data_IF_855641343376
#
_entry.id   IF_855641343376
#
_cell.length_a   1.000
_cell.length_b   1.000
_cell.length_c   1.000
_cell.angle_alpha   90.00
_cell.angle_beta   90.00
_cell.angle_gamma   90.00
#
_symmetry.space_group_name_H-M   'P 1'
#
loop_
_entity.id
_entity.type
_entity.pdbx_description
1 polymer ?
#
# COMPACT_ATOMS: atom_id res chain seq x y z
N UNK A 1 -8.66 2.31 2.85
CA UNK A 1 -8.22 1.68 4.45
C UNK A 1 -7.62 2.55 5.36
N UNK A 2 -6.35 3.15 4.80
CA UNK A 2 -6.39 4.50 6.41
C UNK A 2 -7.35 5.61 6.56
N UNK A 3 -7.86 6.14 5.51
CA UNK A 3 -9.01 7.38 6.23
C UNK A 3 -10.16 6.51 6.71
N UNK A 4 -10.50 4.94 6.86
CA UNK A 4 -11.34 4.34 8.13
C UNK A 4 -10.69 4.20 9.55
N UNK A 5 -9.14 3.77 9.74
CA UNK A 5 -8.73 3.70 10.66
C UNK A 5 -8.76 5.02 11.75
N UNK A 6 -8.45 6.00 10.30
CA UNK A 6 -8.26 7.20 10.73
C UNK A 6 -9.55 8.01 11.60
N UNK A 7 -11.17 7.93 10.86
CA UNK A 7 -11.85 8.43 10.87
C UNK A 7 -12.63 7.73 12.32
N UNK A 8 -11.43 6.14 12.48
CA UNK A 8 -12.02 5.52 13.90
C UNK A 8 -11.29 6.04 15.10
N UNK A 9 -10.22 6.50 15.08
CA UNK A 9 -9.28 7.49 15.56
C UNK A 9 -10.22 8.92 16.35
N UNK A 10 -10.13 9.44 14.99
CA UNK A 10 -10.78 10.95 15.26
C UNK A 10 -12.48 10.58 16.32
N UNK A 11 -12.60 9.62 15.59
CA UNK A 11 -14.31 9.32 16.21
C UNK A 11 -14.43 8.72 17.61
N UNK A 12 -13.20 8.31 18.03
CA UNK A 12 -13.39 7.43 19.17
C UNK A 12 -13.99 5.80 19.02
N UNK A 13 -14.06 5.37 17.77
CA UNK A 13 -14.54 4.04 17.18
C UNK A 13 -14.15 3.18 17.69
N UNK A 14 -14.52 2.25 18.45
CA UNK A 14 -14.40 0.66 19.14
C UNK A 14 -13.83 -0.55 17.89
N UNK A 15 -14.13 0.09 16.34
CA UNK A 15 -14.08 -1.07 15.22
C UNK A 15 -13.82 -0.22 14.08
N UNK A 16 -13.41 -1.11 13.19
CA UNK A 16 -13.48 -0.84 12.02
C UNK A 16 -14.62 -2.07 10.95
N UNK A 17 -14.90 -1.81 9.77
CA UNK A 17 -15.33 -2.84 9.16
C UNK A 17 -14.83 -2.72 7.95
N UNK A 18 -13.88 -3.93 7.47
CA UNK A 18 -13.18 -4.06 5.93
C UNK A 18 -14.05 -5.33 5.29
N UNK A 19 -13.88 -4.90 3.78
CA UNK A 19 -14.83 -5.88 3.10
C UNK A 19 -13.24 -7.20 2.72
N UNK A 20 -13.87 -8.29 2.69
CA UNK A 20 -13.94 -9.37 2.07
C UNK A 20 -13.03 -10.57 3.29
N UNK A 21 -12.43 -11.40 3.26
CA UNK A 21 -11.91 -12.16 3.98
C UNK A 21 -10.41 -11.97 4.62
N UNK A 22 -9.83 -10.32 3.84
CA UNK A 22 -8.38 -10.05 4.36
C UNK A 22 -7.32 -11.10 3.42
N UNK A 23 -7.81 -12.23 3.15
CA UNK A 23 -6.38 -13.00 2.50
C UNK A 23 -5.73 -12.62 1.50
N UNK A 24 -6.76 -12.41 0.44
CA UNK A 24 -6.23 -12.06 -0.72
C UNK A 24 -4.69 -11.15 -0.17
N UNK A 25 -3.44 -11.43 -1.38
CA UNK A 25 -2.36 -10.79 -1.47
C UNK A 25 -2.60 -9.77 -2.45
N UNK A 26 -1.53 -8.72 -2.06
CA UNK A 26 -1.26 -7.75 -3.09
C UNK A 26 0.34 -7.47 -2.46
N UNK A 27 0.38 -6.49 -4.20
CA UNK A 27 1.65 -5.77 -3.93
C UNK A 27 1.65 -4.17 -3.39
N UNK A 28 2.23 -3.53 -3.11
CA UNK A 28 2.65 -2.58 -2.68
C UNK A 28 3.48 -1.67 -3.07
N UNK A 29 3.43 -0.49 -3.84
CA UNK A 29 4.61 0.65 -4.20
C UNK A 29 4.51 1.65 -3.59
N UNK A 30 5.27 2.51 -3.15
CA UNK A 30 5.26 3.64 -2.72
C UNK A 30 5.13 4.98 -3.87
N UNK A 31 4.40 6.11 -4.13
CA UNK A 31 4.52 6.94 -5.36
C UNK A 31 5.27 7.23 -5.95
N UNK A 32 6.60 8.11 -4.90
CA UNK A 32 7.88 9.02 -5.31
C UNK A 32 8.61 7.17 -5.78
N UNK A 33 8.64 5.87 -5.42
CA UNK A 33 9.27 5.23 -5.62
C UNK A 33 9.34 4.43 -7.15
N UNK A 34 7.81 4.70 -7.46
CA UNK A 34 7.05 4.19 -8.86
C UNK A 34 7.67 5.93 -9.69
N UNK A 35 7.14 7.30 -9.70
CA UNK A 35 7.82 8.07 -10.09
C UNK A 35 9.26 7.97 -10.22
N UNK A 36 10.44 8.00 -9.47
CA UNK A 36 11.87 7.58 -10.12
C UNK A 36 12.00 6.26 -10.40
N UNK A 37 11.15 4.75 -10.96
CA UNK A 37 11.10 4.17 -11.52
C UNK A 37 11.24 4.80 -13.04
N UNK A 38 10.24 5.57 -13.48
CA UNK A 38 9.31 6.25 -14.68
C UNK A 38 10.95 7.03 -15.06
N UNK A 39 11.23 8.07 -14.26
CA UNK A 39 12.57 8.51 -14.78
C UNK A 39 14.14 7.86 -14.36
N UNK A 40 14.17 6.69 -13.77
CA UNK A 40 15.47 5.50 -14.28
C UNK A 40 15.12 5.16 -15.42
N UNK A 41 13.77 5.10 -15.89
CA UNK A 41 13.56 4.34 -17.96
C UNK A 41 13.82 5.43 -18.32
N UNK A 42 13.44 6.99 -18.07
CA UNK A 42 14.20 7.74 -18.83
C UNK A 42 15.52 8.49 -19.34
N UNK A 43 16.47 7.99 -18.66
CA UNK A 43 18.07 8.03 -18.47
C UNK A 43 18.50 6.95 -18.87
N UNK A 44 18.30 5.50 -18.99
CA UNK A 44 18.50 4.63 -18.93
C UNK A 44 18.47 3.97 -20.36
N UNK A 45 19.16 2.70 -21.21
CA UNK A 45 19.05 2.24 -22.13
C UNK A 45 18.12 0.95 -22.06
N UNK A 46 16.77 1.18 -22.18
CA UNK A 46 16.10 -0.15 -22.02
C UNK A 46 15.51 -0.91 -23.24
N UNK A 47 16.68 -2.22 -23.42
CA UNK A 47 16.76 -2.66 -24.53
C UNK A 47 15.20 -3.77 -24.77
N UNK A 48 14.11 -3.34 -23.87
CA UNK A 48 12.99 -4.11 -24.21
C UNK A 48 11.46 -2.99 -24.03
N UNK A 49 10.50 -3.55 -24.61
CA UNK A 49 9.17 -2.56 -24.89
C UNK A 49 8.46 -2.52 -23.60
N UNK A 50 8.36 -3.17 -22.74
CA UNK A 50 7.61 -4.04 -21.74
C UNK A 50 8.61 -3.82 -20.17
N UNK A 51 8.60 -3.00 -19.20
CA UNK A 51 8.92 -3.48 -17.86
C UNK A 51 7.76 -3.47 -16.93
N UNK A 52 7.87 -4.40 -16.02
CA UNK A 52 7.10 -4.05 -14.87
C UNK A 52 7.71 -3.02 -13.94
N UNK A 53 6.98 -2.49 -13.15
CA UNK A 53 7.31 -1.50 -11.70
C UNK A 53 6.47 -2.43 -10.71
N UNK A 54 7.31 -3.29 -9.49
CA UNK A 54 6.71 -3.29 -8.19
C UNK A 54 8.33 -3.32 -7.14
N UNK A 55 7.61 -4.04 -5.61
CA UNK A 55 8.38 -3.74 -4.93
C UNK A 55 8.97 -5.10 -4.52
N UNK A 56 8.89 -6.29 -5.43
CA UNK A 56 8.75 -7.54 -5.29
C UNK A 56 8.53 -8.51 -4.17
N UNK A 57 8.04 -7.55 -3.50
CA UNK A 57 6.97 -8.33 -2.27
C UNK A 57 5.60 -8.16 -2.27
N UNK A 58 5.02 -9.01 -1.68
CA UNK A 58 3.41 -9.53 -1.45
C UNK A 58 3.03 -9.55 0.37
N UNK A 59 1.96 -8.88 0.87
CA UNK A 59 1.34 -9.38 1.83
C UNK A 59 -0.48 -9.59 1.86
N UNK A 60 -1.06 -10.29 2.65
CA UNK A 60 -2.36 -10.10 2.72
C UNK A 60 -2.69 -9.06 3.15
N UNK A 61 -4.14 -8.67 2.88
CA UNK A 61 -4.83 -7.24 3.12
C UNK A 61 -5.15 -7.49 4.75
N UNK A 62 -5.24 -8.67 5.06
CA UNK A 62 -4.80 -8.72 6.52
C UNK A 62 -3.64 -8.24 7.57
N UNK A 63 -2.60 -8.61 6.84
CA UNK A 63 -1.57 -7.84 7.37
C UNK A 63 -1.05 -6.22 7.09
N UNK A 64 -1.70 -5.84 6.20
CA UNK A 64 -1.82 -4.48 5.30
C UNK A 64 -2.72 -3.85 6.81
N UNK A 65 -3.61 -4.49 6.94
CA UNK A 65 -4.85 -3.52 8.11
C UNK A 65 -3.86 -3.56 9.19
N UNK A 66 -3.23 -4.33 9.69
CA UNK A 66 -2.68 -4.54 11.09
C UNK A 66 -1.46 -3.80 10.51
N UNK A 67 -0.83 -3.21 10.23
CA UNK A 67 0.05 -1.98 9.30
C UNK A 67 -0.73 -0.93 9.82
N UNK A 68 -1.27 -0.20 8.75
CA UNK A 68 -1.77 0.57 9.17
C UNK A 68 -2.53 1.13 10.39
N UNK A 69 -3.22 0.06 11.41
CA UNK A 69 -3.75 0.46 12.20
C UNK A 69 -2.51 0.78 13.25
N UNK A 70 -1.52 0.07 13.21
CA UNK A 70 0.08 0.26 13.99
C UNK A 70 0.49 1.84 14.19
N UNK A 71 0.12 2.13 12.71
CA UNK A 71 1.15 3.29 12.25
C UNK A 71 -0.03 4.41 12.87
N UNK A 72 -1.54 4.32 12.74
CA UNK A 72 -2.61 5.16 12.92
C UNK A 72 -2.53 5.28 14.14
N UNK A 73 -1.76 4.48 14.86
CA UNK A 73 -1.96 4.62 16.66
C UNK A 73 -3.30 4.64 17.26
N UNK A 74 -4.16 3.95 16.77
CA UNK A 74 -5.53 3.37 17.55
C UNK A 74 -5.69 2.19 17.21
N UNK A 75 -5.87 1.32 18.05
CA UNK A 75 -6.18 -0.34 18.40
C UNK A 75 -7.67 -0.65 18.59
N UNK A 76 -8.10 -1.04 17.41
CA UNK A 76 -9.83 -1.27 17.26
C UNK A 76 -9.84 -3.16 16.42
N UNK A 77 -11.27 -3.50 16.97
CA UNK A 77 -11.83 -4.31 16.47
C UNK A 77 -11.70 -4.76 15.27
N UNK A 78 -11.13 -5.45 14.38
CA UNK A 78 -11.50 -5.43 12.83
C UNK A 78 -12.38 -6.59 12.33
N UNK A 79 -13.21 -6.02 12.00
CA UNK A 79 -14.34 -6.99 11.39
C UNK A 79 -14.55 -7.04 10.25
N UNK A 80 -14.32 -8.09 9.52
CA UNK A 80 -14.29 -8.34 7.89
C UNK A 80 -16.01 -8.55 8.06
N UNK A 81 -16.20 -8.22 6.64
CA UNK A 81 -17.46 -8.38 5.84
C UNK A 81 -17.28 -9.29 4.72
N UNK A 82 -17.60 -10.93 4.61
CA UNK A 82 -17.64 -11.48 4.24
C UNK A 82 -18.77 -12.00 2.79
N UNK A 83 -19.55 -10.73 3.35
CA UNK A 83 -21.09 -10.96 2.32
C UNK A 83 -19.84 -10.30 1.15
N UNK A 84 -19.00 -9.56 0.81
CA UNK A 84 -18.26 -8.31 0.14
C UNK A 84 -16.94 -10.01 -0.78
N UNK A 85 -17.33 -9.86 -1.93
CA UNK A 85 -16.15 -10.80 -2.49
C UNK A 85 -14.84 -9.98 -2.40
N UNK A 86 -14.09 -11.57 -2.05
CA UNK A 86 -12.53 -10.99 -2.70
C UNK A 86 -12.46 -11.09 -3.85
N UNK A 87 -11.37 -10.45 -3.97
CA UNK A 87 -10.68 -10.17 -5.58
C UNK A 87 -9.71 -10.99 -5.55
N UNK A 88 -8.83 -11.24 -6.72
CA UNK A 88 -7.91 -12.45 -7.35
C UNK A 88 -6.91 -12.55 -6.22
N UNK A 89 -7.24 -13.75 -5.47
CA UNK A 89 -6.23 -14.48 -4.43
C UNK A 89 -5.07 -13.51 -4.01
N UNK A 90 -3.97 -13.92 -5.33
CA UNK A 90 -2.40 -12.88 -5.49
C UNK A 90 -2.27 -12.38 -6.61
N UNK A 91 -2.13 -10.88 -6.25
CA UNK A 91 -1.61 -9.96 -7.50
C UNK A 91 -0.03 -9.33 -7.10
N UNK A 92 1.03 -9.78 -7.69
CA UNK A 92 2.30 -9.44 -7.80
C UNK A 92 2.82 -9.77 -9.13
N UNK A 93 3.72 -9.01 -9.16
CA UNK A 93 4.90 -8.19 -10.49
C UNK A 93 5.51 -8.63 -10.95
N UNK A 94 6.18 -9.46 -11.77
CA UNK A 94 7.55 -9.63 -12.18
C UNK A 94 8.47 -8.57 -12.59
N UNK A 95 9.28 -8.07 -11.42
CA UNK A 95 9.77 -6.93 -11.83
C UNK A 95 11.38 -7.41 -11.58
N UNK A 96 11.62 -8.46 -11.96
CA UNK A 96 13.31 -8.88 -12.58
C UNK A 96 13.74 -8.05 -13.58
N UNK A 97 13.08 -8.24 -14.49
CA UNK A 97 13.46 -7.31 -15.91
C UNK A 97 14.30 -5.95 -15.23
N UNK A 98 13.31 -5.20 -14.66
CA UNK A 98 13.78 -3.67 -14.30
C UNK A 98 14.99 -3.82 -13.21
N UNK A 99 14.52 -4.65 -11.88
CA UNK A 99 15.71 -4.77 -10.61
C UNK A 99 17.06 -5.52 -10.98
N UNK A 100 17.46 -5.97 -12.68
CA UNK A 100 18.41 -6.45 -13.39
C UNK A 100 19.18 -5.35 -14.29
N UNK A 101 18.65 -4.14 -14.23
CA UNK A 101 18.76 -3.19 -14.81
C UNK A 101 19.68 -2.42 -13.85
N UNK A 102 19.28 -2.64 -12.52
CA UNK A 102 19.51 -1.88 -11.23
C UNK A 102 18.71 -0.91 -10.50
N UNK A 103 17.59 -1.35 -11.33
CA UNK A 103 16.69 -0.18 -10.12
C UNK A 103 15.91 -1.16 -9.33
N UNK A 104 15.55 -0.35 -7.74
CA UNK A 104 14.63 -1.01 -6.93
C UNK A 104 13.86 -0.12 -6.41
N UNK A 105 12.89 -0.12 -5.38
CA UNK A 105 11.95 0.31 -4.53
C UNK A 105 13.19 0.93 -3.25
N UNK A 106 13.05 2.25 -3.22
CA UNK A 106 14.01 2.46 -1.97
C UNK A 106 13.25 2.39 -0.52
N UNK A 107 12.12 2.25 -0.76
CA UNK A 107 11.18 2.46 0.64
C UNK A 107 10.66 1.16 1.38
N UNK A 108 10.28 0.93 2.46
CA UNK A 108 9.84 0.16 3.02
C UNK A 108 8.29 0.32 2.31
N UNK A 109 7.08 -0.93 2.78
CA UNK A 109 6.06 -0.80 2.89
C UNK A 109 5.48 -0.15 3.98
N UNK A 110 5.95 0.05 5.12
CA UNK A 110 5.63 0.58 6.02
C UNK A 110 6.19 2.27 6.32
N UNK A 111 7.51 2.21 5.73
CA UNK A 111 7.82 3.84 5.82
C UNK A 111 6.87 4.41 4.34
N UNK A 112 6.69 3.74 3.55
CA UNK A 112 5.64 4.78 2.17
C UNK A 112 4.13 4.58 2.79
N UNK A 113 3.74 3.57 3.97
CA UNK A 113 2.71 4.27 4.53
C UNK A 113 2.14 5.57 5.57
N UNK A 114 3.72 5.66 6.13
CA UNK A 114 3.61 6.36 7.02
C UNK A 114 4.13 7.59 6.44
N UNK A 115 4.24 7.86 5.46
CA UNK A 115 4.57 9.21 4.44
C UNK A 115 2.96 9.82 4.24
N UNK A 116 2.60 8.65 3.39
CA UNK A 116 1.44 8.29 3.03
C UNK A 116 0.15 9.05 3.85
N UNK A 117 0.13 8.60 4.90
CA UNK A 117 -0.37 8.89 6.27
C UNK A 117 -0.48 9.87 6.80
N UNK A 118 1.25 10.61 6.95
CA UNK A 118 1.50 11.66 6.87
C UNK A 118 1.06 12.84 6.05
N UNK A 119 0.88 12.49 4.73
CA UNK A 119 0.13 13.20 3.95
C UNK A 119 -1.51 13.54 3.88
N UNK A 120 -2.19 12.55 4.07
CA UNK A 120 -3.45 12.38 4.42
C UNK A 120 -3.75 13.35 5.67
N UNK A 121 -3.38 13.40 6.87
CA UNK A 121 -3.77 14.12 8.12
C UNK A 121 -3.05 15.21 7.45
N UNK A 122 -2.26 16.02 6.41
CA UNK A 122 -2.14 17.45 6.43
C UNK A 122 -3.54 17.91 6.01
N UNK A 123 -3.84 16.80 4.67
CA UNK A 123 -5.07 17.18 3.82
C UNK A 123 -6.66 17.09 4.26
N UNK A 124 -6.58 16.02 5.53
CA UNK A 124 -7.69 16.00 6.49
C UNK A 124 -8.33 16.98 7.54
N UNK A 125 -6.95 17.93 7.91
CA UNK A 125 -6.69 18.76 8.79
C UNK A 125 -6.91 20.18 7.89
N UNK A 126 -6.90 20.32 6.68
CA UNK A 126 -7.40 22.01 5.57
C UNK A 126 -8.45 21.12 5.28
N UNK A 127 -9.06 20.87 5.44
CA UNK A 127 -10.97 20.66 5.06
C UNK A 127 -11.69 20.86 6.15
N UNK A 128 -11.18 21.07 7.46
CA UNK A 128 -12.11 20.79 8.22
C UNK A 128 -11.93 22.75 8.42
#
# INVERSE_FOLDING_TARGET
>A
MIRKFHEAKVNNHSSVTLWGTGSPKREFLYVDDLARAVLFALENILDEHLYNVGSGSDLSIKQLAKIIQNIVGHQVKIFWDEEKPDGTPRKIMNSKKLTSKGWKANLTLRDGIIKTYSFYRRQYNSML
#
